data_IF_858939965179
#
_entry.id   IF_858939965179
#
_cell.length_a   1.000
_cell.length_b   1.000
_cell.length_c   1.000
_cell.angle_alpha   90.00
_cell.angle_beta   90.00
_cell.angle_gamma   90.00
#
_symmetry.space_group_name_H-M   'P 1'
#
loop_
_entity.id
_entity.type
_entity.pdbx_description
1 polymer ?
#
# COMPACT_ATOMS: atom_id res chain seq x y z
N UNK A 1 4.93 1.51 -6.32
CA UNK A 1 6.32 2.12 -5.56
C UNK A 1 6.84 1.48 -4.84
N UNK A 2 8.12 1.46 -5.41
CA UNK A 2 9.17 0.03 -4.93
C UNK A 2 9.07 0.22 -3.43
N UNK A 3 9.26 1.73 -2.77
CA UNK A 3 9.78 2.07 -1.20
C UNK A 3 7.77 2.33 -0.25
N UNK A 4 7.14 2.36 -1.24
CA UNK A 4 5.81 2.97 -0.58
C UNK A 4 4.17 2.35 -1.12
N UNK A 5 3.27 2.85 -0.46
CA UNK A 5 2.19 2.60 -1.31
C UNK A 5 1.31 4.39 -0.81
N UNK A 6 0.20 3.94 -2.05
CA UNK A 6 -0.79 5.29 -2.35
C UNK A 6 -2.05 3.75 -2.31
N UNK A 7 -2.82 4.71 -1.17
CA UNK A 7 -3.58 3.82 -0.60
C UNK A 7 -5.28 4.91 -0.56
N UNK A 8 -6.43 4.40 -1.47
CA UNK A 8 -7.61 4.85 -1.51
C UNK A 8 -8.44 4.16 -0.92
N UNK A 9 -9.23 4.60 0.67
CA UNK A 9 -9.71 3.58 1.06
C UNK A 9 -10.84 4.41 1.69
N UNK A 10 -11.83 3.71 2.50
CA UNK A 10 -13.36 4.11 3.66
C UNK A 10 -13.56 3.09 4.07
N UNK A 11 -13.82 3.94 5.70
CA UNK A 11 -14.05 3.05 6.70
C UNK A 11 -15.87 2.41 6.20
N UNK A 12 -16.03 1.45 6.05
CA UNK A 12 -17.66 0.82 6.02
C UNK A 12 -18.75 0.84 7.14
N UNK A 13 -18.01 0.66 8.54
CA UNK A 13 -18.28 0.08 9.85
C UNK A 13 -18.15 1.25 10.49
N UNK A 14 -17.88 2.54 10.00
CA UNK A 14 -17.77 3.81 10.69
C UNK A 14 -16.72 3.76 12.10
N UNK A 15 -15.49 3.07 12.00
CA UNK A 15 -14.49 3.31 12.47
C UNK A 15 -13.93 4.33 11.98
N UNK A 16 -13.28 5.05 12.75
CA UNK A 16 -12.34 6.12 12.46
C UNK A 16 -11.13 6.21 11.42
N UNK A 17 -11.00 6.67 10.25
CA UNK A 17 -10.12 6.04 10.01
C UNK A 17 -8.58 6.23 10.14
N UNK A 18 -7.83 6.94 10.67
CA UNK A 18 -7.07 6.56 11.62
C UNK A 18 -6.29 5.29 12.01
N UNK A 19 -8.05 4.70 12.98
CA UNK A 19 -7.47 3.61 13.35
C UNK A 19 -7.65 2.30 12.39
N UNK A 20 -7.97 2.09 11.49
CA UNK A 20 -8.50 1.45 10.39
C UNK A 20 -7.26 1.51 9.88
N UNK A 21 -6.26 2.49 9.30
CA UNK A 21 -5.49 2.33 8.94
C UNK A 21 -3.93 2.27 9.91
N UNK A 22 -3.96 2.40 11.46
CA UNK A 22 -3.28 1.93 12.10
C UNK A 22 -3.04 -0.15 12.29
N UNK A 23 -4.69 -0.02 12.02
CA UNK A 23 -4.67 -1.77 12.52
C UNK A 23 -4.07 -2.37 11.07
N UNK A 24 -4.31 -1.74 9.98
CA UNK A 24 -3.94 -2.19 8.57
C UNK A 24 -2.38 -2.20 8.55
N UNK A 25 -1.90 -1.34 9.15
CA UNK A 25 -0.26 -0.77 9.74
C UNK A 25 -0.17 -2.22 10.13
N UNK A 26 -0.14 -2.30 11.42
CA UNK A 26 -0.13 -3.18 12.71
C UNK A 26 0.13 -4.55 12.01
N UNK A 27 -1.12 -5.39 11.49
CA UNK A 27 -1.29 -6.69 11.06
C UNK A 27 -0.24 -6.60 9.51
N UNK A 28 0.11 -5.80 8.63
CA UNK A 28 1.03 -6.30 7.50
C UNK A 28 2.07 -6.30 7.82
N UNK A 29 2.54 -5.05 8.77
CA UNK A 29 3.99 -5.32 9.49
C UNK A 29 4.39 -6.73 9.70
N UNK A 30 3.68 -7.29 10.87
CA UNK A 30 3.37 -8.24 11.41
C UNK A 30 3.53 -10.08 9.91
N UNK A 31 2.69 -9.71 9.08
CA UNK A 31 2.88 -10.25 7.98
C UNK A 31 3.89 -10.35 7.18
N UNK A 32 4.08 -9.19 6.74
CA UNK A 32 5.74 -9.10 5.80
C UNK A 32 7.09 -9.24 6.80
N UNK A 33 6.91 -9.08 7.75
CA UNK A 33 8.00 -9.26 9.02
C UNK A 33 8.49 -10.92 8.60
N UNK A 34 6.92 -11.68 8.89
CA UNK A 34 7.04 -13.01 9.05
C UNK A 34 7.38 -13.75 7.54
N UNK A 35 6.69 -13.28 6.64
CA UNK A 35 7.07 -13.83 4.99
C UNK A 35 8.58 -13.40 4.85
N UNK A 36 9.18 -12.52 5.26
CA UNK A 36 10.80 -12.70 5.71
C UNK A 36 11.43 -13.30 6.04
N UNK A 37 11.39 -13.66 7.25
CA UNK A 37 11.66 -14.41 8.33
C UNK A 37 11.53 -15.96 8.01
N UNK A 38 10.37 -16.20 7.14
CA UNK A 38 9.96 -17.64 6.56
C UNK A 38 10.31 -17.67 5.15
N UNK A 39 10.91 -16.90 4.29
CA UNK A 39 11.33 -17.17 2.82
C UNK A 39 12.99 -17.71 2.88
N UNK A 40 13.08 -19.11 2.70
CA UNK A 40 14.61 -19.13 2.31
C UNK A 40 15.39 -18.80 1.08
N UNK A 41 14.52 -17.92 -0.26
CA UNK A 41 15.18 -17.27 -0.94
C UNK A 41 15.17 -16.23 -1.28
N UNK A 42 14.74 -15.75 -0.04
CA UNK A 42 15.04 -13.72 -0.21
C UNK A 42 16.55 -13.59 0.79
N UNK A 43 17.46 -13.30 -0.10
CA UNK A 43 18.68 -13.29 -0.06
C UNK A 43 19.11 -11.87 0.74
N UNK A 44 18.66 -11.00 0.91
CA UNK A 44 18.80 -9.64 1.72
C UNK A 44 17.97 -9.98 3.00
N UNK A 45 17.16 -11.13 3.90
CA UNK A 45 16.43 -11.25 4.50
C UNK A 45 17.44 -10.59 6.15
N UNK A 46 18.75 -11.12 6.39
CA UNK A 46 19.01 -10.79 7.73
C UNK A 46 19.55 -8.99 7.39
N UNK A 47 19.73 -8.48 6.52
CA UNK A 47 19.91 -7.27 6.31
C UNK A 47 18.72 -6.08 6.53
N UNK A 48 17.42 -6.81 5.79
CA UNK A 48 16.28 -6.15 5.56
C UNK A 48 15.76 -6.28 7.07
N UNK A 49 15.77 -7.38 8.24
CA UNK A 49 15.36 -7.43 9.87
C UNK A 49 16.52 -6.78 10.38
N UNK A 50 17.32 -6.70 10.08
CA UNK A 50 18.27 -5.47 10.74
C UNK A 50 17.77 -4.44 10.98
N UNK A 51 17.75 -3.81 9.56
CA UNK A 51 17.00 -2.35 9.30
C UNK A 51 15.68 -2.50 10.66
N UNK A 52 15.23 -3.13 10.00
CA UNK A 52 13.62 -3.01 10.87
C UNK A 52 13.73 -3.15 12.37
N UNK A 53 14.62 -3.99 13.19
CA UNK A 53 15.40 -3.96 14.08
C UNK A 53 15.63 -2.84 14.76
N UNK A 54 16.97 -1.95 14.10
CA UNK A 54 17.34 -0.56 14.08
C UNK A 54 15.98 0.56 13.89
N UNK A 55 15.25 0.14 13.33
CA UNK A 55 14.14 1.05 13.46
C UNK A 55 12.99 1.16 14.42
N UNK A 56 12.54 -0.03 14.90
CA UNK A 56 12.06 -0.10 16.50
C UNK A 56 12.85 0.44 17.70
N UNK A 57 14.06 -0.08 17.70
CA UNK A 57 14.91 0.37 18.76
C UNK A 57 14.35 2.21 18.76
N UNK A 58 14.41 2.55 17.67
CA UNK A 58 14.15 4.03 17.73
C UNK A 58 13.13 4.74 18.11
N UNK A 59 11.92 3.66 18.63
CA UNK A 59 10.75 3.79 18.84
C UNK A 59 9.95 3.56 19.66
N UNK A 60 9.18 4.08 20.23
CA UNK A 60 8.65 3.99 21.71
C UNK A 60 7.79 2.85 21.95
N UNK A 61 6.96 2.39 20.83
CA UNK A 61 5.97 2.08 20.72
C UNK A 61 5.65 1.03 19.71
N UNK A 62 6.90 0.35 19.40
CA UNK A 62 7.34 -1.23 18.40
C UNK A 62 8.51 -1.84 18.90
N UNK A 63 7.88 -3.21 19.71
CA UNK A 63 8.57 -4.08 20.40
C UNK A 63 9.99 -4.69 19.43
N UNK A 64 9.61 -4.91 18.37
CA UNK A 64 10.43 -5.92 17.51
C UNK A 64 11.23 -5.78 16.33
N UNK A 65 9.96 -5.11 15.18
CA UNK A 65 10.22 -4.81 13.62
C UNK A 65 9.65 -4.07 13.68
N UNK A 66 9.85 -2.70 12.93
CA UNK A 66 9.09 -1.79 12.39
C UNK A 66 9.42 -1.66 11.03
N UNK A 67 8.84 -2.02 9.99
CA UNK A 67 8.76 -2.07 8.86
C UNK A 67 7.77 -0.64 7.94
N UNK A 68 7.10 -0.10 8.88
CA UNK A 68 6.35 0.71 8.03
C UNK A 68 6.74 2.06 9.26
N UNK A 69 6.97 3.52 7.96
CA UNK A 69 7.32 4.76 8.90
C UNK A 69 5.98 4.81 9.77
N UNK A 70 6.01 5.90 10.78
CA UNK A 70 5.02 6.22 11.57
C UNK A 70 3.66 7.70 10.52
N UNK A 71 5.02 8.13 10.08
CA UNK A 71 4.68 9.48 8.98
C UNK A 71 3.44 8.95 8.13
N UNK A 72 2.67 9.41 7.75
CA UNK A 72 1.58 9.17 6.44
C UNK A 72 1.26 10.89 6.45
N UNK A 73 0.40 10.62 4.92
CA UNK A 73 0.69 12.23 4.36
C UNK A 73 -1.50 11.72 4.03
N UNK A 74 -2.44 11.95 4.61
CA UNK A 74 -3.75 11.70 4.58
C UNK A 74 -4.42 12.70 3.81
N UNK A 75 -5.19 11.98 2.95
CA UNK A 75 -5.92 13.69 2.09
C UNK A 75 -7.35 13.34 2.15
N UNK A 76 -8.48 13.79 2.72
CA UNK A 76 -9.58 13.70 2.54
C UNK A 76 -10.52 13.67 1.31
N UNK A 77 -10.94 12.78 0.51
CA UNK A 77 -11.64 12.82 -0.63
C UNK A 77 -13.02 13.48 -0.19
N UNK A 78 -14.13 13.82 -1.35
CA UNK A 78 -15.21 14.63 -0.22
C UNK A 78 -16.15 14.40 -1.55
N UNK A 79 -15.63 13.85 -2.68
CA UNK A 79 -16.45 14.28 -4.02
C UNK A 79 -15.91 12.55 -4.96
N UNK A 80 -16.87 12.16 -5.67
CA UNK A 80 -16.93 11.16 -6.57
C UNK A 80 -15.58 11.53 -7.86
N UNK A 81 -15.88 12.80 -8.39
CA UNK A 81 -14.90 13.73 -8.95
C UNK A 81 -13.23 13.56 -8.49
N UNK A 82 -13.22 14.18 -7.33
CA UNK A 82 -12.25 13.84 -6.57
C UNK A 82 -11.51 12.72 -6.52
N UNK A 83 -12.22 11.84 -5.88
CA UNK A 83 -11.96 10.32 -5.56
C UNK A 83 -11.44 9.66 -7.24
N UNK A 84 -11.64 10.00 -8.47
CA UNK A 84 -11.27 9.84 -10.12
C UNK A 84 -10.33 9.94 -10.66
N UNK A 85 -10.05 11.68 -9.68
CA UNK A 85 -8.43 12.11 -9.93
C UNK A 85 -7.61 11.60 -9.35
N UNK A 86 -7.27 11.79 -8.09
CA UNK A 86 -6.84 10.56 -7.03
C UNK A 86 -6.26 9.45 -7.30
N UNK A 87 -7.48 8.93 -7.81
CA UNK A 87 -7.00 6.72 -8.68
C UNK A 87 -6.42 7.33 -9.63
N UNK A 88 -6.49 7.96 -10.67
CA UNK A 88 -5.84 8.04 -11.93
C UNK A 88 -4.64 8.27 -11.30
N UNK A 89 -3.92 9.28 -10.31
CA UNK A 89 -2.74 10.01 -10.03
C UNK A 89 -2.56 8.89 -10.07
N UNK A 90 -2.69 8.06 -8.93
CA UNK A 90 -1.76 6.74 -8.21
C UNK A 90 -1.26 5.72 -9.20
N UNK A 91 -2.66 5.96 -10.22
CA UNK A 91 -2.58 4.69 -11.41
C UNK A 91 -1.49 5.05 -12.45
N UNK A 92 -0.94 6.56 -12.67
CA UNK A 92 -0.11 7.31 -13.50
C UNK A 92 1.31 6.71 -12.33
N UNK A 93 1.44 7.20 -11.12
CA UNK A 93 2.58 6.91 -10.62
C UNK A 93 3.80 6.21 -11.17
N UNK A 94 3.53 4.83 -11.09
CA UNK A 94 4.42 3.95 -12.07
C UNK A 94 4.80 4.49 -13.39
N UNK A 95 3.66 5.20 -14.07
CA UNK A 95 4.48 5.74 -15.68
C UNK A 95 5.21 6.85 -15.26
N UNK A 96 4.98 7.74 -14.59
CA UNK A 96 5.76 9.03 -14.72
C UNK A 96 7.31 8.84 -13.62
N UNK A 97 7.12 7.89 -13.15
CA UNK A 97 8.33 7.10 -12.34
C UNK A 97 9.10 6.08 -13.26
N UNK A 98 8.51 6.20 -14.38
CA UNK A 98 9.43 5.46 -15.71
C UNK A 98 9.16 3.76 -15.26
N UNK A 99 9.00 3.60 -14.76
CA UNK A 99 8.76 1.69 -14.30
C UNK A 99 8.15 1.11 -15.38
N UNK A 100 7.26 1.61 -15.68
CA UNK A 100 6.35 1.15 -16.80
C UNK A 100 5.78 2.07 -18.09
N UNK A 101 5.46 1.55 -19.64
CA UNK A 101 5.20 2.79 -20.04
C UNK A 101 3.57 2.76 -20.19
N UNK A 102 2.66 1.99 -19.20
CA UNK A 102 1.14 1.94 -19.37
C UNK A 102 0.80 1.74 -18.09
N UNK A 103 0.22 2.55 -17.46
CA UNK A 103 -0.60 2.60 -15.79
C UNK A 103 -0.51 0.91 -15.61
N UNK A 104 -1.73 -0.39 -16.58
CA UNK A 104 -2.16 -1.60 -16.29
C UNK A 104 -0.72 -2.29 -16.42
N UNK A 105 0.77 -1.68 -16.88
CA UNK A 105 1.59 -3.17 -16.82
C UNK A 105 2.23 -2.72 -15.35
N UNK A 106 2.07 -2.05 -14.63
CA UNK A 106 2.20 -2.18 -13.26
C UNK A 106 1.69 -3.15 -12.45
N UNK A 107 2.66 -4.47 -12.33
CA UNK A 107 1.94 -5.54 -11.53
C UNK A 107 1.20 -5.72 -10.36
N UNK A 108 2.01 -4.50 -9.47
CA UNK A 108 1.53 -4.18 -7.74
C UNK A 108 0.14 -3.08 -7.82
N UNK A 109 -0.74 -3.02 -8.77
CA UNK A 109 -1.51 -1.96 -9.05
C UNK A 109 -2.77 -2.52 -9.20
N UNK A 110 -4.05 -1.65 -9.05
CA UNK A 110 -5.35 -1.71 -9.33
C UNK A 110 -5.97 -1.23 -10.98
N UNK A 111 -4.62 -0.92 -11.44
CA UNK A 111 -4.69 -0.26 -12.55
C UNK A 111 -5.24 -1.01 -13.97
N UNK A 112 -4.68 -2.45 -13.86
CA UNK A 112 -5.15 -3.14 -14.44
C UNK A 112 -6.95 -3.73 -14.68
N UNK A 113 -7.62 -4.03 -13.14
CA UNK A 113 -8.80 -4.04 -12.96
C UNK A 113 -9.43 -3.12 -13.71
N UNK A 114 -9.12 -1.84 -13.32
CA UNK A 114 -9.85 -0.38 -13.77
C UNK A 114 -9.51 -0.63 -16.03
N UNK A 115 -8.81 -1.23 -16.44
CA UNK A 115 -8.55 -1.81 -17.74
C UNK A 115 -9.03 -2.35 -18.28
N UNK A 116 -10.07 -2.91 -17.38
CA UNK A 116 -10.95 -4.61 -17.51
C UNK A 116 -9.99 -5.84 -17.77
N UNK A 117 -9.05 -5.57 -17.24
CA UNK A 117 -8.13 -6.54 -17.16
C UNK A 117 -8.20 -7.42 -15.74
N UNK A 118 -7.48 -8.33 -15.34
CA UNK A 118 -7.53 -9.32 -14.35
C UNK A 118 -6.55 -9.03 -13.78
N UNK A 119 -5.88 -8.36 -12.72
CA UNK A 119 -5.44 -7.68 -11.29
C UNK A 119 -4.72 -9.10 -10.65
N UNK A 120 -3.82 -9.18 -9.41
CA UNK A 120 -3.55 -9.75 -8.79
C UNK A 120 -4.59 -10.44 -7.68
N UNK A 121 -5.27 -9.65 -7.56
CA UNK A 121 -6.53 -9.87 -6.51
C UNK A 121 -7.81 -10.54 -7.12
N UNK A 122 -8.67 -11.48 -6.98
CA UNK A 122 -9.70 -12.05 -7.09
C UNK A 122 -10.40 -11.08 -7.00
N UNK A 123 -11.67 -11.36 -7.03
CA UNK A 123 -12.79 -10.70 -6.51
C UNK A 123 -13.15 -9.02 -6.28
N UNK A 124 -12.36 -8.27 -7.33
CA UNK A 124 -12.01 -6.99 -7.37
C UNK A 124 -13.63 -6.22 -7.86
N UNK A 125 -14.01 -5.00 -7.16
CA UNK A 125 -15.13 -4.55 -7.70
C UNK A 125 -14.53 -3.29 -8.36
N UNK A 126 -14.30 -2.38 -9.00
CA UNK A 126 -13.77 -1.33 -9.62
C UNK A 126 -15.13 -0.18 -9.61
N UNK A 127 -14.66 1.00 -9.14
CA UNK A 127 -16.05 2.27 -8.71
C UNK A 127 -15.30 2.70 -10.44
N UNK A 128 -16.11 3.02 -10.76
CA UNK A 128 -16.19 4.12 -12.10
C UNK A 128 -17.34 5.60 -11.92
N UNK A 129 -16.96 6.02 -12.08
CA UNK A 129 -17.68 7.58 -12.14
C UNK A 129 -17.82 8.10 -13.60
N UNK A 130 -18.92 8.34 -14.02
CA UNK A 130 -19.13 8.81 -15.43
C UNK A 130 -18.82 10.44 -15.48
N UNK A 131 -19.37 11.23 -15.06
CA UNK A 131 -19.86 12.56 -14.57
C UNK A 131 -21.40 12.84 -13.57
#
# INVERSE_FOLDING_TARGET
MTNHVHLVFRSVKGQHPALLLGDFKRFTSKAVVKAIQNNPRESRKEFLLEQFKKAAEKSSNVDSHQFWRHDNKPIALWSNKVIQEKVSYIHNNPVEAGLVSKPQDYLYSSATDYAGGKGLLDHIIVFQYFG
#
